data_IF_801432418872
#
_entry.id   IF_801432418872
#
_cell.length_a   1.000
_cell.length_b   1.000
_cell.length_c   1.000
_cell.angle_alpha   90.00
_cell.angle_beta   90.00
_cell.angle_gamma   90.00
#
_symmetry.space_group_name_H-M   'P 1'
#
loop_
_entity.id
_entity.type
_entity.pdbx_description
1 polymer ?
#
# COMPACT_ATOMS: atom_id res chain seq x y z
N UNK A 1 1.79 22.27 -14.96
CA UNK A 1 0.43 22.55 -15.64
C UNK A 1 -0.64 20.60 -15.53
N UNK A 2 -0.65 20.23 -14.20
CA UNK A 2 -0.73 18.85 -13.67
C UNK A 2 -2.44 18.87 -13.57
N UNK A 3 -2.39 17.50 -12.98
CA UNK A 3 -3.88 16.49 -13.08
C UNK A 3 -4.85 17.27 -12.25
N UNK A 4 -4.64 18.29 -11.89
CA UNK A 4 -5.44 19.14 -10.48
C UNK A 4 -6.36 19.16 -10.79
N UNK A 5 -7.43 19.26 -12.13
CA UNK A 5 -8.87 19.39 -12.48
C UNK A 5 -9.73 17.61 -12.76
N UNK A 6 -8.75 16.04 -12.70
CA UNK A 6 -9.04 15.61 -12.99
C UNK A 6 -10.15 15.07 -11.50
N UNK A 7 -11.08 14.31 -11.70
CA UNK A 7 -12.40 14.53 -10.77
C UNK A 7 -12.46 12.84 -10.79
N UNK A 8 -12.57 12.00 -12.09
CA UNK A 8 -12.39 10.56 -12.03
C UNK A 8 -11.72 10.40 -12.98
N UNK A 9 -11.35 9.26 -13.08
CA UNK A 9 -10.72 7.94 -14.23
C UNK A 9 -12.14 7.02 -14.51
N UNK A 10 -12.12 6.76 -16.12
CA UNK A 10 -12.97 6.03 -16.26
C UNK A 10 -12.23 5.11 -17.59
N UNK A 11 -12.57 3.51 -17.51
CA UNK A 11 -12.19 2.79 -18.39
C UNK A 11 -13.93 1.84 -18.74
N UNK A 12 -14.77 2.16 -19.61
CA UNK A 12 -15.37 1.16 -19.59
C UNK A 12 -15.35 0.04 -20.99
N UNK A 13 -14.08 0.14 -21.51
CA UNK A 13 -13.97 -0.95 -22.35
C UNK A 13 -13.59 -2.58 -22.09
N UNK A 14 -14.61 -3.38 -22.98
CA UNK A 14 -14.28 -5.23 -22.70
C UNK A 14 -12.70 -5.25 -22.82
N UNK A 15 -11.58 -4.31 -22.53
CA UNK A 15 -10.47 -4.45 -22.29
C UNK A 15 -9.84 -3.96 -20.86
N UNK A 16 -8.81 -4.68 -20.85
CA UNK A 16 -7.99 -4.33 -19.67
C UNK A 16 -7.09 -3.35 -19.84
N UNK A 17 -6.92 -1.99 -18.70
CA UNK A 17 -6.78 -1.05 -18.85
C UNK A 17 -5.07 -1.04 -18.31
N UNK A 18 -3.71 -0.68 -18.76
CA UNK A 18 -2.68 0.12 -18.10
C UNK A 18 -2.84 1.25 -17.70
N UNK A 19 -2.50 1.28 -16.95
CA UNK A 19 -2.37 3.27 -16.02
C UNK A 19 -0.65 3.23 -16.17
N UNK A 20 -0.28 3.80 -17.28
CA UNK A 20 1.18 4.45 -17.02
C UNK A 20 1.92 4.95 -15.66
N UNK A 21 3.14 5.28 -15.99
CA UNK A 21 4.00 6.01 -15.02
C UNK A 21 3.83 7.42 -15.03
N UNK A 22 3.25 7.86 -13.82
CA UNK A 22 3.05 9.23 -13.23
C UNK A 22 1.94 9.41 -14.18
N UNK A 23 0.89 9.08 -14.70
CA UNK A 23 0.14 9.32 -15.61
C UNK A 23 -1.39 10.13 -14.75
N UNK A 24 -1.61 9.97 -13.86
CA UNK A 24 -2.62 10.83 -12.91
C UNK A 24 -2.25 11.53 -11.54
N UNK A 25 -1.07 10.98 -11.56
CA UNK A 25 -0.17 11.81 -10.53
C UNK A 25 -0.40 13.29 -10.26
N UNK A 26 -0.76 13.80 -8.60
CA UNK A 26 -0.90 15.16 -8.89
C UNK A 26 -2.39 15.18 -8.74
N UNK A 27 -3.58 14.20 -9.43
CA UNK A 27 -4.51 14.29 -9.55
C UNK A 27 -5.34 14.71 -8.07
N UNK A 28 -5.46 15.71 -7.47
CA UNK A 28 -5.81 16.14 -6.14
C UNK A 28 -7.23 16.15 -5.94
N UNK A 29 -7.69 16.36 -6.92
CA UNK A 29 -9.23 16.17 -7.27
C UNK A 29 -10.16 14.71 -7.58
N UNK A 30 -9.28 13.85 -7.68
CA UNK A 30 -9.93 12.57 -8.40
C UNK A 30 -10.24 11.64 -7.15
N UNK A 31 -11.62 11.42 -6.99
CA UNK A 31 -12.06 10.80 -6.24
C UNK A 31 -12.40 9.75 -6.36
N UNK A 32 -12.72 9.01 -7.89
CA UNK A 32 -13.06 7.68 -7.95
C UNK A 32 -12.17 7.35 -9.23
N UNK A 33 -11.97 6.13 -9.46
CA UNK A 33 -11.32 5.36 -10.58
C UNK A 33 -12.16 4.08 -10.78
N UNK A 34 -13.33 4.00 -12.21
CA UNK A 34 -14.08 3.08 -12.68
C UNK A 34 -13.48 2.24 -13.47
N UNK A 35 -13.37 1.35 -13.78
CA UNK A 35 -13.31 0.24 -15.13
C UNK A 35 -14.17 -0.88 -15.27
N UNK A 36 -14.61 -1.02 -16.03
CA UNK A 36 -15.41 -2.83 -16.58
C UNK A 36 -14.39 -3.74 -16.48
N UNK A 37 -13.33 -3.44 -16.85
CA UNK A 37 -12.60 -4.50 -17.21
C UNK A 37 -11.47 -4.90 -16.23
N UNK A 38 -10.71 -4.69 -15.21
CA UNK A 38 -10.22 -4.78 -14.31
C UNK A 38 -9.20 -3.46 -14.57
N UNK A 39 -7.33 -3.47 -13.36
CA UNK A 39 -6.55 -2.57 -14.23
C UNK A 39 -5.69 -4.07 -14.61
N UNK A 40 -4.90 -3.91 -15.92
CA UNK A 40 -3.97 -4.72 -16.06
C UNK A 40 -2.33 -4.77 -15.76
N UNK A 41 -2.14 -3.22 -15.20
CA UNK A 41 -0.91 -2.76 -14.99
C UNK A 41 -0.98 -1.49 -14.68
N UNK A 42 -0.26 -1.02 -13.44
CA UNK A 42 0.26 0.43 -13.06
C UNK A 42 1.55 0.55 -13.22
N UNK A 43 2.22 1.48 -13.44
CA UNK A 43 2.85 2.47 -13.79
C UNK A 43 3.53 2.85 -12.22
N UNK A 44 4.89 3.35 -12.30
CA UNK A 44 5.26 4.19 -10.94
C UNK A 44 4.48 5.65 -11.12
N UNK A 45 4.46 5.88 -9.93
CA UNK A 45 3.76 7.17 -9.34
C UNK A 45 2.13 7.16 -9.75
N UNK A 46 1.74 6.49 -10.70
CA UNK A 46 0.28 6.18 -10.86
C UNK A 46 -0.51 7.28 -10.62
N UNK A 47 -1.07 6.59 -9.77
CA UNK A 47 -2.20 7.94 -8.36
C UNK A 47 -1.27 8.59 -7.51
N UNK A 48 0.28 8.79 -7.51
CA UNK A 48 0.90 9.90 -6.41
C UNK A 48 0.10 11.14 -6.26
N UNK A 49 0.60 11.04 -5.00
CA UNK A 49 -0.50 12.31 -4.82
C UNK A 49 -2.03 12.82 -4.50
N UNK A 50 -3.05 11.62 -5.19
CA UNK A 50 -4.23 12.01 -5.49
C UNK A 50 -4.92 11.87 -4.11
N UNK A 51 -5.02 12.64 -3.26
CA UNK A 51 -5.60 12.97 -2.21
C UNK A 51 -7.29 12.98 -1.88
N UNK A 52 -7.53 12.86 -3.06
CA UNK A 52 -9.12 13.01 -2.65
C UNK A 52 -9.51 11.44 -3.17
N UNK A 53 -8.39 10.63 -3.48
CA UNK A 53 -8.95 9.11 -3.62
C UNK A 53 -9.46 7.97 -3.11
N UNK A 54 -10.57 7.75 -2.87
CA UNK A 54 -11.07 6.89 -1.84
C UNK A 54 -11.19 5.62 -1.96
N UNK A 55 -10.94 4.74 -3.04
CA UNK A 55 -11.08 3.70 -3.51
C UNK A 55 -9.90 3.35 -4.43
N UNK A 56 -9.86 1.64 -4.55
CA UNK A 56 -8.90 1.67 -5.75
C UNK A 56 -9.47 -0.19 -5.92
N UNK A 57 -8.87 -0.54 -6.63
CA UNK A 57 -9.37 -2.16 -7.18
C UNK A 57 -8.04 -2.91 -7.45
N UNK A 58 -7.25 -3.80 -7.08
CA UNK A 58 -6.16 -4.30 -7.60
C UNK A 58 -6.36 -5.96 -7.89
N UNK A 59 -7.33 -6.12 -7.58
CA UNK A 59 -7.67 -7.82 -7.61
C UNK A 59 -7.13 -8.67 -8.38
N UNK A 60 -6.31 -8.37 -9.66
CA UNK A 60 -5.62 -8.90 -10.81
C UNK A 60 -4.13 -8.46 -11.17
N UNK A 61 -3.36 -7.52 -10.17
CA UNK A 61 -2.18 -6.82 -9.94
C UNK A 61 -1.37 -8.01 -9.22
N UNK A 62 -0.26 -7.96 -9.73
CA UNK A 62 0.88 -9.21 -9.14
C UNK A 62 1.97 -8.00 -8.32
N UNK A 63 1.66 -6.94 -9.16
CA UNK A 63 3.02 -5.74 -8.64
C UNK A 63 1.87 -4.19 -8.05
N UNK A 64 2.49 -3.83 -7.20
CA UNK A 64 2.04 -2.31 -6.72
C UNK A 64 3.32 -1.70 -7.04
N UNK A 65 3.53 -0.73 -7.98
CA UNK A 65 4.82 0.05 -8.73
C UNK A 65 5.33 0.83 -7.03
N UNK A 66 6.69 1.36 -7.48
CA UNK A 66 6.72 2.51 -6.76
C UNK A 66 6.30 3.34 -6.41
N UNK A 67 5.60 4.02 -5.27
CA UNK A 67 5.30 5.24 -4.86
C UNK A 67 3.56 5.20 -5.52
N UNK A 68 2.86 4.36 -6.11
CA UNK A 68 2.12 4.34 -7.20
C UNK A 68 0.90 5.18 -6.19
N UNK A 69 0.38 5.14 -4.65
CA UNK A 69 -0.79 5.52 -4.13
C UNK A 69 0.04 6.34 -3.19
N UNK A 70 1.31 7.21 -3.07
CA UNK A 70 2.00 7.51 -2.31
C UNK A 70 1.51 9.45 -2.06
N UNK A 71 1.29 9.49 -0.53
CA UNK A 71 0.26 10.63 -0.64
C UNK A 71 -1.22 10.55 -0.70
N UNK A 72 -1.62 9.47 -1.12
CA UNK A 72 -3.14 9.27 -1.09
C UNK A 72 -4.03 9.22 0.16
N UNK A 73 -4.04 10.48 0.50
CA UNK A 73 -4.49 10.42 2.27
C UNK A 73 -5.72 10.29 2.38
N UNK A 74 -6.62 9.87 1.96
CA UNK A 74 -7.87 9.72 1.89
C UNK A 74 -8.06 8.04 1.36
N UNK A 75 -7.15 7.44 1.16
CA UNK A 75 -7.38 5.95 0.48
C UNK A 75 -7.61 5.21 1.46
N UNK A 76 -8.83 4.90 1.43
CA UNK A 76 -9.94 3.76 2.81
C UNK A 76 -9.51 2.89 2.72
N UNK A 77 -10.17 2.30 1.18
CA UNK A 77 -10.59 0.97 0.45
C UNK A 77 -9.12 0.57 -0.82
N UNK A 78 -8.68 -0.54 -0.19
CA UNK A 78 -7.83 -1.07 -1.62
C UNK A 78 -8.58 -2.60 -1.37
N UNK A 79 -9.23 -2.87 -2.65
CA UNK A 79 -9.63 -4.44 -2.62
C UNK A 79 -8.86 -5.69 -3.54
N UNK A 80 -8.82 -6.26 -3.22
CA UNK A 80 -7.92 -7.64 -4.46
C UNK A 80 -6.44 -7.66 -4.01
N UNK A 81 -5.43 -7.51 -2.91
CA UNK A 81 -4.33 -8.40 -2.71
C UNK A 81 -4.48 -9.97 -2.91
N UNK A 82 -5.07 -10.61 -3.00
CA UNK A 82 -4.89 -12.03 -3.38
C UNK A 82 -3.81 -12.52 -4.33
N UNK A 83 -3.86 -11.69 -5.26
CA UNK A 83 -2.79 -11.99 -6.44
C UNK A 83 -1.56 -11.07 -6.01
N UNK A 84 -1.42 -10.15 -5.73
CA UNK A 84 0.08 -9.23 -5.48
C UNK A 84 1.00 -10.58 -4.49
N UNK A 85 2.40 -10.02 -5.67
CA UNK A 85 3.56 -10.78 -4.56
C UNK A 85 4.12 -9.65 -4.57
N UNK A 86 4.37 -8.57 -4.95
CA UNK A 86 5.02 -7.40 -4.44
C UNK A 86 4.54 -6.15 -3.94
N UNK A 87 5.19 -5.52 -3.18
CA UNK A 87 4.99 -3.53 -3.00
C UNK A 87 6.34 -3.24 -2.98
N UNK A 88 5.90 -1.89 -4.33
CA UNK A 88 7.36 -1.20 -4.54
C UNK A 88 7.98 -0.45 -3.60
N UNK A 89 8.41 0.67 -3.24
CA UNK A 89 9.33 1.26 -2.46
C UNK A 89 7.86 2.48 -2.42
N UNK A 90 7.89 2.65 -1.38
CA UNK A 90 6.76 3.94 -1.17
C UNK A 90 5.70 4.09 -1.50
N UNK A 91 4.93 2.81 -1.86
CA UNK A 91 3.77 2.55 -2.66
C UNK A 91 2.31 2.70 -2.40
N UNK A 92 1.88 2.64 -0.91
CA UNK A 92 1.48 2.98 0.17
C UNK A 92 1.74 3.97 1.02
N UNK A 93 2.64 4.85 0.97
CA UNK A 93 3.33 5.92 2.01
C UNK A 93 1.99 6.98 2.53
N UNK A 94 2.06 7.38 3.55
CA UNK A 94 0.85 7.99 4.05
C UNK A 94 -0.65 7.90 3.21
N UNK A 95 -1.18 7.13 3.08
CA UNK A 95 -2.22 6.50 2.94
C UNK A 95 -3.05 6.37 4.04
N UNK A 96 -4.34 6.02 3.83
CA UNK A 96 -5.72 5.94 5.50
C UNK A 96 -6.63 5.02 4.96
N UNK A 97 -5.71 3.57 5.01
CA UNK A 97 -6.57 2.44 4.85
C UNK A 97 -6.51 2.10 6.45
N UNK A 98 -7.88 1.40 6.54
CA UNK A 98 -8.23 1.33 8.45
C UNK A 98 -7.95 -0.04 8.53
N UNK A 99 -7.68 -1.09 7.74
CA UNK A 99 -8.22 -2.08 7.28
C UNK A 99 -7.11 -2.82 6.21
N UNK A 100 -6.00 -3.47 6.50
CA UNK A 100 -5.22 -4.32 4.96
C UNK A 100 -5.19 -6.10 5.96
N UNK A 101 -5.58 -6.26 4.49
CA UNK A 101 -5.57 -7.64 4.64
C UNK A 101 -4.67 -8.28 3.64
N UNK A 102 -3.54 -8.59 3.77
CA UNK A 102 -2.72 -9.39 2.36
C UNK A 102 -2.74 -10.66 1.65
N UNK A 103 -2.74 -10.84 0.81
CA UNK A 103 -2.86 -12.34 0.42
C UNK A 103 -1.70 -13.34 0.70
N UNK A 104 -1.66 -14.44 0.13
CA UNK A 104 -1.41 -15.26 0.54
C UNK A 104 0.22 -15.45 -0.33
N UNK A 105 -0.17 -14.87 -1.91
CA UNK A 105 0.92 -14.55 -2.31
C UNK A 105 2.22 -13.62 -2.30
N UNK A 106 2.26 -12.72 -1.36
CA UNK A 106 3.14 -11.48 -0.99
C UNK A 106 4.27 -12.38 -0.62
N UNK A 107 5.21 -11.94 -1.33
CA UNK A 107 6.47 -12.18 -0.58
C UNK A 107 7.64 -11.27 -0.55
N UNK A 108 6.74 -10.08 -0.66
CA UNK A 108 8.15 -9.35 -1.12
C UNK A 108 7.17 -7.61 -0.59
N UNK A 109 7.95 -6.82 0.28
CA UNK A 109 7.36 -5.54 0.83
C UNK A 109 9.14 -4.53 0.04
N UNK A 110 8.75 -3.56 -0.53
CA UNK A 110 9.78 -2.63 -0.60
C UNK A 110 9.78 -1.16 0.54
N UNK A 111 10.96 -0.76 0.25
CA UNK A 111 11.53 0.23 1.14
C UNK A 111 9.68 1.51 1.64
N UNK A 112 10.01 1.61 2.60
CA UNK A 112 8.50 2.51 3.50
C UNK A 112 7.08 2.25 2.62
N UNK A 113 7.25 0.82 2.38
CA UNK A 113 6.05 0.75 1.34
C UNK A 113 4.63 1.07 2.23
N UNK A 114 4.32 1.08 3.16
CA UNK A 114 3.36 0.83 4.48
C UNK A 114 3.65 2.62 5.26
N UNK A 115 5.04 3.34 4.74
CA UNK A 115 5.04 4.22 5.95
C UNK A 115 3.95 5.08 6.39
N UNK A 116 3.77 5.83 7.54
CA UNK A 116 3.01 6.80 8.01
C UNK A 116 0.97 6.82 7.34
N UNK A 117 0.66 5.47 7.58
CA UNK A 117 -0.44 5.15 7.20
C UNK A 117 -1.29 5.62 8.67
N UNK A 118 -2.03 5.97 8.54
CA UNK A 118 -2.52 7.36 9.56
C UNK A 118 -3.48 6.61 10.04
N UNK A 119 -4.44 5.08 9.76
CA UNK A 119 -5.49 4.85 10.51
C UNK A 119 -5.69 3.44 10.73
N UNK A 120 -4.88 2.54 10.48
CA UNK A 120 -4.88 1.53 10.71
C UNK A 120 -4.06 1.17 11.76
N UNK A 121 -4.91 -0.11 12.70
CA UNK A 121 -4.65 -0.24 14.30
C UNK A 121 -4.25 -1.63 14.63
N UNK A 122 -4.63 -2.85 13.34
CA UNK A 122 -3.72 -3.69 13.78
C UNK A 122 -3.96 -3.99 12.27
N UNK A 123 -2.67 -5.26 12.03
CA UNK A 123 -2.06 -5.80 10.74
C UNK A 123 -1.29 -7.14 11.11
N UNK A 124 -1.82 -8.33 10.33
CA UNK A 124 -0.99 -9.38 10.34
C UNK A 124 -0.25 -9.51 8.86
N UNK A 125 0.58 -9.55 9.33
CA UNK A 125 1.78 -9.79 8.30
C UNK A 125 2.31 -11.12 7.37
N UNK A 126 1.80 -11.37 6.54
CA UNK A 126 2.21 -12.66 5.70
C UNK A 126 3.85 -12.76 5.84
N UNK A 127 4.15 -13.93 6.01
CA UNK A 127 5.15 -15.01 5.84
C UNK A 127 6.33 -14.14 4.26
N UNK A 128 7.13 -12.98 4.30
CA UNK A 128 7.64 -12.52 3.25
C UNK A 128 9.40 -12.88 2.74
N UNK A 129 9.72 -13.27 1.62
CA UNK A 129 11.11 -13.47 1.16
C UNK A 129 12.33 -12.15 1.47
N UNK A 130 11.37 -10.89 0.99
CA UNK A 130 12.34 -10.00 1.09
C UNK A 130 11.76 -8.84 1.79
N UNK A 131 11.93 -8.15 2.67
CA UNK A 131 11.57 -6.76 3.86
C UNK A 131 12.53 -5.85 3.70
N UNK A 132 12.06 -4.71 3.03
CA UNK A 132 12.42 -3.58 2.92
C UNK A 132 12.85 -2.98 4.53
N UNK A 133 13.49 -1.65 4.34
CA UNK A 133 13.68 -0.84 5.54
C UNK A 133 12.21 0.08 5.95
N UNK A 134 12.05 0.51 6.64
CA UNK A 134 10.68 1.43 7.54
C UNK A 134 9.65 0.92 6.83
N UNK A 135 9.19 -0.46 6.37
CA UNK A 135 7.98 -0.96 6.36
C UNK A 135 6.50 0.00 6.64
N UNK A 136 7.06 -0.52 7.79
CA UNK A 136 5.34 -0.05 8.60
C UNK A 136 5.91 1.46 9.67
N UNK A 137 6.94 2.14 9.36
CA UNK A 137 7.59 3.39 10.28
C UNK A 137 6.41 4.29 10.17
N UNK A 138 6.02 5.13 11.17
CA UNK A 138 5.09 5.92 11.44
C UNK A 138 3.95 5.49 11.48
N UNK A 139 3.58 4.69 11.50
CA UNK A 139 1.99 4.17 11.77
C UNK A 139 1.63 4.38 13.11
N UNK A 140 1.08 5.79 13.64
CA UNK A 140 1.17 6.15 15.05
C UNK A 140 -0.22 5.34 15.46
N UNK A 141 -1.32 4.90 14.96
CA UNK A 141 -2.11 4.70 15.28
C UNK A 141 -1.93 2.95 15.57
N UNK A 142 -1.28 2.06 14.71
CA UNK A 142 -0.88 0.54 14.82
C UNK A 142 -0.99 0.40 16.36
N UNK A 143 -1.47 -0.65 16.81
CA UNK A 143 -1.52 -0.93 18.04
C UNK A 143 -1.22 -2.64 18.36
N UNK A 144 -1.85 -3.39 17.29
CA UNK A 144 -0.96 -4.88 17.19
C UNK A 144 -0.47 -5.32 15.85
N UNK A 145 0.57 -5.92 15.83
CA UNK A 145 1.02 -6.18 14.77
C UNK A 145 1.63 -8.13 14.70
N UNK A 146 0.82 -9.02 14.10
CA UNK A 146 0.89 -9.89 13.88
C UNK A 146 2.47 -10.54 13.26
N UNK A 147 3.40 -11.25 13.60
CA UNK A 147 4.27 -11.22 12.99
C UNK A 147 5.00 -13.06 13.16
N UNK A 148 3.85 -13.96 13.79
CA UNK A 148 4.08 -15.34 14.02
C UNK A 148 4.54 -16.36 12.46
N UNK A 149 3.94 -15.19 11.49
CA UNK A 149 4.70 -16.22 9.97
C UNK A 149 5.83 -15.49 9.55
N UNK A 150 6.63 -14.81 10.23
CA UNK A 150 7.87 -14.02 9.95
C UNK A 150 9.05 -14.22 10.77
N UNK A 151 10.11 -14.98 10.32
CA UNK A 151 11.31 -15.07 11.24
C UNK A 151 12.80 -14.03 11.45
N UNK A 152 12.59 -12.70 10.14
CA UNK A 152 13.33 -11.87 10.41
C UNK A 152 12.49 -10.65 9.94
N UNK A 153 12.55 -9.58 10.93
CA UNK A 153 12.40 -8.37 10.88
C UNK A 153 13.23 -7.18 10.63
N UNK A 154 13.68 -6.42 9.54
CA UNK A 154 14.39 -5.34 9.82
C UNK A 154 14.17 -4.17 10.46
N UNK A 155 15.40 -3.95 11.06
CA UNK A 155 15.50 -2.60 11.98
C UNK A 155 15.03 -1.20 11.18
N UNK A 156 13.87 -0.84 12.03
CA UNK A 156 13.11 0.25 11.65
C UNK A 156 11.80 -0.36 11.11
N UNK A 157 11.64 -1.51 10.83
CA UNK A 157 10.37 -1.73 10.15
C UNK A 157 9.18 -0.81 11.04
N UNK A 158 9.02 -1.12 12.35
CA UNK A 158 7.90 -0.03 13.36
C UNK A 158 8.27 1.43 13.94
N UNK A 159 9.62 1.59 13.60
CA UNK A 159 9.97 2.93 13.88
C UNK A 159 9.05 4.26 13.98
N UNK A 160 8.68 4.52 14.72
CA UNK A 160 7.37 5.52 15.31
C UNK A 160 6.50 5.08 15.55
N UNK A 161 6.02 3.43 15.52
CA UNK A 161 4.76 3.21 16.07
C UNK A 161 4.81 3.69 17.40
N UNK A 162 3.83 4.07 17.86
CA UNK A 162 4.12 4.95 19.11
C UNK A 162 3.31 4.03 19.82
N UNK A 163 1.85 3.69 19.53
CA UNK A 163 0.73 2.75 20.15
C UNK A 163 0.96 1.54 19.98
N UNK A 164 2.03 0.85 19.74
CA UNK A 164 2.31 -0.54 19.25
C UNK A 164 2.88 -1.09 20.11
N UNK A 165 2.02 -1.61 21.27
CA UNK A 165 2.12 -2.31 22.34
C UNK A 165 2.56 -3.70 22.62
N UNK A 166 4.10 -3.60 22.75
CA UNK A 166 4.79 -4.72 22.81
C UNK A 166 4.58 -5.53 21.82
N UNK A 167 5.01 -5.63 20.64
CA UNK A 167 4.54 -6.61 19.45
C UNK A 167 5.89 -7.54 20.12
N UNK A 168 4.92 -8.88 20.17
CA UNK A 168 4.84 -10.32 20.86
C UNK A 168 6.35 -10.45 21.38
N UNK A 169 6.93 -9.66 22.45
CA UNK A 169 8.08 -9.61 23.15
C UNK A 169 8.36 -10.84 23.38
N UNK A 170 7.57 -11.71 23.21
CA UNK A 170 8.02 -13.55 23.31
C UNK A 170 8.00 -14.20 22.15
N UNK A 171 8.45 -13.75 21.26
CA UNK A 171 8.71 -14.74 19.96
C UNK A 171 9.60 -14.18 19.06
N UNK A 172 10.74 -14.16 18.73
CA UNK A 172 11.88 -14.02 17.64
C UNK A 172 11.58 -12.75 16.81
N UNK A 173 12.36 -11.73 17.38
CA UNK A 173 12.92 -10.95 16.20
C UNK A 173 13.96 -10.40 16.97
N UNK A 174 15.01 -11.23 16.75
CA UNK A 174 16.78 -10.59 17.05
C UNK A 174 16.90 -9.68 15.85
N UNK A 175 16.79 -8.56 16.36
CA UNK A 175 17.22 -7.40 14.95
C UNK A 175 18.74 -7.56 15.41
N UNK A 176 19.46 -8.42 14.06
CA UNK A 176 20.26 -8.87 13.47
C UNK A 176 21.21 -7.49 12.58
#
# INVERSE_FOLDING_TARGET
MGNELITSFVNMSEQKVAIGAKTIRGATKMATVTTTNKIKSLGDEAFSGCVALTKIDVTELTTIPAKCFEGCTSLATVTGFEAVTSFGESSFTKTAMPTITFGKAVTEFGNMAFKGITTVTDIAIPTVTSFGTHVFDGIKTLKHADLSENTMIPEGTFMGCSMLNNALRTQKVETV
#
